data_IF_735037413338
#
_entry.id   IF_735037413338
#
_cell.length_a   1.000
_cell.length_b   1.000
_cell.length_c   1.000
_cell.angle_alpha   90.00
_cell.angle_beta   90.00
_cell.angle_gamma   90.00
#
_symmetry.space_group_name_H-M   'P 1'
#
loop_
_entity.id
_entity.type
_entity.pdbx_description
1 polymer ?
#
# COMPACT_ATOMS: atom_id res chain seq x y z
N UNK A 1 27.29 15.46 -7.02
CA UNK A 1 26.92 13.94 -7.41
C UNK A 1 25.80 13.62 -6.25
N UNK A 2 24.35 13.41 -7.01
CA UNK A 2 23.35 13.29 -6.30
C UNK A 2 23.70 11.80 -5.05
N UNK A 3 23.76 12.09 -4.01
CA UNK A 3 23.67 10.98 -3.33
C UNK A 3 22.59 9.94 -3.11
N UNK A 4 21.43 10.28 -4.02
CA UNK A 4 19.89 9.05 -3.91
C UNK A 4 20.37 7.81 -4.36
N UNK A 5 20.90 8.22 -5.72
CA UNK A 5 21.39 6.21 -6.16
C UNK A 5 22.32 4.65 -4.97
N UNK A 6 23.40 5.84 -4.50
CA UNK A 6 24.01 5.05 -3.16
C UNK A 6 22.46 4.98 -2.22
N UNK A 7 22.47 5.78 -1.69
CA UNK A 7 21.34 5.61 -0.51
C UNK A 7 19.98 4.35 -0.84
N UNK A 8 19.64 4.79 -2.15
CA UNK A 8 18.79 3.52 -2.66
C UNK A 8 19.19 2.07 -3.00
N UNK A 9 20.50 2.15 -3.25
CA UNK A 9 21.10 0.68 -3.41
C UNK A 9 20.93 0.20 -2.00
N UNK A 10 21.98 0.94 -0.87
CA UNK A 10 22.18 0.39 0.58
C UNK A 10 20.94 0.22 1.38
N UNK A 11 20.04 1.16 1.36
CA UNK A 11 18.79 0.50 1.84
C UNK A 11 18.37 -0.30 1.62
N UNK A 12 17.88 -0.77 0.19
CA UNK A 12 16.90 -1.98 -0.65
C UNK A 12 17.83 -3.38 -0.11
N UNK A 13 19.53 -3.08 -0.43
CA UNK A 13 20.08 -4.53 0.12
C UNK A 13 19.86 -4.36 1.55
N UNK A 14 19.94 -3.71 2.60
CA UNK A 14 19.35 -3.74 3.63
C UNK A 14 18.00 -4.58 4.56
N UNK A 15 17.21 -4.49 3.37
CA UNK A 15 15.93 -5.24 3.61
C UNK A 15 16.18 -6.83 3.76
N UNK A 16 16.71 -7.07 2.52
CA UNK A 16 17.23 -8.63 1.96
C UNK A 16 18.33 -8.98 2.61
N UNK A 17 19.11 -8.26 3.28
CA UNK A 17 20.07 -9.11 4.35
C UNK A 17 18.91 -9.20 5.81
N UNK A 18 17.95 -8.73 6.05
CA UNK A 18 17.29 -9.04 7.22
C UNK A 18 16.39 -9.93 6.90
N UNK A 19 16.30 -11.41 7.73
CA UNK A 19 15.06 -12.06 7.35
C UNK A 19 13.54 -11.96 7.27
N UNK A 20 13.40 -10.66 8.08
CA UNK A 20 12.24 -9.54 8.19
C UNK A 20 11.09 -9.03 6.69
N UNK A 21 12.12 -8.90 5.30
CA UNK A 21 11.63 -8.41 4.33
C UNK A 21 11.12 -9.92 4.05
N UNK A 22 11.82 -11.22 3.75
CA UNK A 22 11.14 -12.59 3.50
C UNK A 22 10.59 -12.66 4.20
N UNK A 23 9.82 -12.74 5.27
CA UNK A 23 8.46 -12.64 6.46
C UNK A 23 8.05 -11.86 6.23
N UNK A 24 7.61 -10.83 5.95
CA UNK A 24 6.54 -10.08 5.13
C UNK A 24 5.90 -10.24 4.05
N UNK A 25 7.04 -10.77 3.17
CA UNK A 25 6.96 -10.84 1.39
C UNK A 25 6.04 -12.22 1.55
N UNK A 26 6.34 -13.04 2.11
CA UNK A 26 5.84 -14.21 2.44
C UNK A 26 4.55 -14.16 3.11
N UNK A 27 4.35 -13.84 4.41
CA UNK A 27 3.31 -13.29 4.94
C UNK A 27 1.90 -12.66 3.82
N UNK A 28 2.56 -11.56 3.50
CA UNK A 28 1.56 -11.20 2.34
C UNK A 28 1.11 -12.35 0.96
N UNK A 29 2.13 -12.58 0.49
CA UNK A 29 1.81 -13.56 -0.75
C UNK A 29 0.55 -14.36 0.23
N UNK A 30 1.01 -15.33 1.12
CA UNK A 30 -0.17 -16.52 1.45
C UNK A 30 -0.96 -15.56 1.60
N UNK A 31 -1.64 -14.52 2.69
CA UNK A 31 -2.69 -13.95 3.03
C UNK A 31 -3.26 -13.62 1.69
N UNK A 32 -2.78 -12.92 0.59
CA UNK A 32 -3.19 -12.26 -0.50
C UNK A 32 -3.81 -13.64 -1.43
N UNK A 33 -2.96 -14.55 -1.37
CA UNK A 33 -3.34 -15.93 -1.93
C UNK A 33 -4.69 -16.70 -1.68
N UNK A 34 -4.59 -16.57 0.08
CA UNK A 34 -5.98 -17.09 0.55
C UNK A 34 -7.24 -16.51 0.38
N UNK A 35 -7.04 -15.23 0.17
CA UNK A 35 -8.07 -14.59 -0.41
C UNK A 35 -8.41 -14.83 -1.51
N UNK A 36 -7.48 -14.86 -2.51
CA UNK A 36 -7.51 -15.11 -4.25
C UNK A 36 -8.55 -16.68 -3.70
N UNK A 37 -7.91 -17.53 -3.40
CA UNK A 37 -8.29 -18.75 -3.55
C UNK A 37 -10.07 -18.95 -2.88
N UNK A 38 -10.13 -18.17 -1.93
CA UNK A 38 -11.69 -17.87 -1.49
C UNK A 38 -12.72 -17.35 -2.08
N UNK A 39 -12.15 -15.98 -2.99
CA UNK A 39 -13.27 -15.77 -4.11
C UNK A 39 -13.36 -16.23 -5.23
N UNK A 40 -12.08 -16.94 -5.63
CA UNK A 40 -12.25 -17.75 -7.10
C UNK A 40 -12.98 -19.00 -6.67
N UNK A 41 -12.66 -19.55 -5.38
CA UNK A 41 -13.75 -20.89 -4.90
C UNK A 41 -15.24 -20.46 -4.55
N UNK A 42 -15.48 -18.94 -4.28
CA UNK A 42 -16.69 -18.71 -4.33
C UNK A 42 -17.67 -18.22 -5.91
N UNK A 43 -16.45 -17.91 -6.80
CA UNK A 43 -16.84 -17.64 -7.59
C UNK A 43 -17.52 -19.00 -8.79
N UNK A 44 -16.19 -19.77 -8.44
CA UNK A 44 -17.04 -20.92 -8.90
C UNK A 44 -18.01 -21.69 -8.70
N UNK A 45 -18.12 -21.58 -7.06
CA UNK A 45 -19.55 -21.72 -6.50
C UNK A 45 -21.14 -21.50 -7.06
N UNK A 46 -20.85 -19.87 -6.99
CA UNK A 46 -21.66 -19.22 -7.93
C UNK A 46 -21.83 -19.05 -9.78
N UNK A 47 -21.25 -19.45 -9.99
CA UNK A 47 -20.72 -20.17 -11.78
C UNK A 47 -21.69 -20.99 -11.92
N UNK A 48 -21.22 -22.44 -10.74
CA UNK A 48 -21.73 -23.54 -10.95
C UNK A 48 -23.23 -23.85 -10.73
N UNK A 49 -23.92 -23.09 -9.38
CA UNK A 49 -25.41 -22.74 -9.20
C UNK A 49 -26.06 -22.17 -10.15
N UNK A 50 -25.42 -21.18 -10.76
CA UNK A 50 -26.56 -20.25 -11.36
C UNK A 50 -26.76 -20.49 -12.77
N UNK A 51 -25.43 -21.82 -13.24
CA UNK A 51 -25.19 -22.57 -14.39
C UNK A 51 -26.35 -23.23 -14.48
N UNK A 52 -26.75 -24.06 -13.98
CA UNK A 52 -27.76 -24.96 -13.46
C UNK A 52 -29.15 -24.36 -13.30
N UNK A 53 -29.71 -23.56 -13.06
CA UNK A 53 -31.36 -22.47 -12.70
C UNK A 53 -31.45 -21.50 -13.98
N UNK A 54 -30.27 -21.08 -15.04
CA UNK A 54 -31.14 -20.05 -15.92
C UNK A 54 -30.91 -19.96 -17.07
N UNK A 55 -29.86 -21.49 -17.62
CA UNK A 55 -29.21 -21.61 -19.29
C UNK A 55 -28.09 -20.73 -19.30
N UNK A 56 -27.78 -21.00 -20.21
CA UNK A 56 -26.10 -20.61 -21.11
C UNK A 56 -26.57 -19.58 -21.10
N UNK A 57 -27.77 -18.39 -21.67
CA UNK A 57 -27.10 -16.75 -21.31
C UNK A 57 -26.75 -15.95 -20.31
N UNK A 58 -26.91 -16.97 -19.54
CA UNK A 58 -26.33 -16.20 -18.20
C UNK A 58 -24.76 -15.91 -18.07
N UNK A 59 -24.18 -17.05 -18.36
CA UNK A 59 -22.82 -16.90 -18.23
C UNK A 59 -21.90 -15.65 -18.87
N UNK A 60 -22.52 -15.46 -19.64
CA UNK A 60 -22.14 -13.95 -20.95
C UNK A 60 -21.96 -12.47 -19.74
N UNK A 61 -23.18 -12.44 -18.95
CA UNK A 61 -23.49 -11.35 -17.85
C UNK A 61 -22.11 -11.64 -16.71
N UNK A 62 -21.19 -12.67 -16.44
CA UNK A 62 -20.50 -12.63 -15.50
C UNK A 62 -19.08 -12.34 -15.56
N UNK A 63 -19.25 -11.00 -15.15
CA UNK A 63 -17.74 -10.33 -15.17
C UNK A 63 -16.74 -10.39 -14.34
N UNK A 64 -15.68 -11.70 -14.80
CA UNK A 64 -14.67 -11.86 -13.90
C UNK A 64 -14.02 -11.00 -13.31
N UNK A 65 -13.60 -9.98 -13.86
CA UNK A 65 -13.58 -8.76 -12.84
C UNK A 65 -13.83 -8.13 -12.07
N UNK A 66 -15.07 -7.75 -12.28
CA UNK A 66 -16.46 -7.59 -11.45
C UNK A 66 -16.47 -8.25 -9.71
N UNK A 67 -16.40 -9.89 -10.31
CA UNK A 67 -16.54 -10.80 -8.60
C UNK A 67 -15.33 -10.96 -8.12
N UNK A 68 -14.45 -11.37 -8.77
CA UNK A 68 -12.95 -11.62 -8.71
C UNK A 68 -11.93 -10.60 -8.32
N UNK A 69 -11.77 -9.81 -9.40
CA UNK A 69 -10.84 -8.96 -9.38
C UNK A 69 -11.10 -7.40 -8.47
N UNK A 70 -12.04 -7.22 -8.14
CA UNK A 70 -12.56 -6.05 -7.36
C UNK A 70 -12.44 -6.15 -6.07
N UNK A 71 -13.25 -7.61 -5.71
CA UNK A 71 -13.26 -7.97 -4.29
C UNK A 71 -11.51 -8.45 -3.98
N UNK A 72 -10.86 -9.18 -4.47
CA UNK A 72 -9.45 -9.41 -4.16
C UNK A 72 -8.47 -8.18 -3.78
N UNK A 73 -8.86 -7.00 -4.87
CA UNK A 73 -7.86 -6.13 -4.72
C UNK A 73 -8.16 -4.93 -3.95
N UNK A 74 -9.58 -5.12 -3.52
CA UNK A 74 -9.78 -4.05 -2.19
C UNK A 74 -9.58 -4.96 -0.90
N UNK A 75 -9.10 -6.38 -0.66
CA UNK A 75 -8.56 -7.25 0.30
C UNK A 75 -7.55 -6.89 0.14
N UNK A 76 -6.13 -7.09 -1.07
CA UNK A 76 -4.90 -6.92 -0.87
C UNK A 76 -4.78 -5.40 -0.25
N UNK A 77 -5.42 -4.09 -0.41
CA UNK A 77 -5.47 -3.07 -0.12
C UNK A 77 -5.53 -3.14 1.81
N UNK A 78 -6.49 -4.20 2.23
CA UNK A 78 -6.29 -4.04 3.30
C UNK A 78 -4.56 -4.95 4.48
N UNK A 79 -4.33 -5.77 3.17
CA UNK A 79 -3.34 -6.65 3.56
C UNK A 79 -2.31 -5.56 3.36
N UNK A 80 -2.28 -4.67 2.89
CA UNK A 80 -1.03 -3.70 2.62
C UNK A 80 -1.11 -3.17 3.83
N UNK A 81 -2.27 -2.48 4.42
CA UNK A 81 -2.49 -1.28 5.51
C UNK A 81 -1.66 -2.06 7.03
N UNK A 82 -1.89 -3.38 6.49
CA UNK A 82 -1.58 -4.07 7.85
C UNK A 82 0.37 -4.77 7.83
N UNK A 83 0.47 -5.02 6.64
CA UNK A 83 2.23 -5.43 6.27
C UNK A 83 2.69 -3.81 5.84
N UNK A 84 2.46 -2.39 5.44
CA UNK A 84 3.37 -1.81 5.13
C UNK A 84 3.90 -1.08 6.97
N UNK A 85 3.34 -0.52 7.74
CA UNK A 85 3.48 -0.80 9.13
C UNK A 85 5.22 -1.58 9.56
N UNK A 86 4.73 -3.03 9.19
CA UNK A 86 6.04 -3.54 9.73
C UNK A 86 7.50 -3.32 8.16
N UNK A 87 7.28 -2.91 6.97
CA UNK A 87 8.14 -2.53 6.09
C UNK A 87 8.88 -0.60 6.98
N UNK A 88 7.89 -0.31 6.99
CA UNK A 88 8.61 1.20 7.30
C UNK A 88 8.93 1.20 8.81
N UNK A 89 8.78 0.69 9.88
CA UNK A 89 8.81 1.10 10.90
C UNK A 89 10.33 1.41 11.50
N UNK A 90 11.33 0.92 10.54
CA UNK A 90 12.87 0.64 11.27
C UNK A 90 13.45 1.80 9.94
N UNK A 91 12.91 2.84 9.16
CA UNK A 91 13.41 3.25 8.45
C UNK A 91 14.16 4.39 8.79
N UNK A 92 13.49 5.21 9.35
CA UNK A 92 14.27 6.37 10.74
C UNK A 92 14.10 5.88 12.11
N UNK A 93 13.49 5.36 12.72
CA UNK A 93 13.55 4.93 14.21
C UNK A 93 14.49 4.05 14.40
N UNK A 94 15.13 3.37 13.65
CA UNK A 94 16.38 2.30 13.83
C UNK A 94 17.37 2.97 14.06
N UNK A 95 17.87 4.50 13.19
CA UNK A 95 18.55 5.13 13.25
C UNK A 95 18.87 5.81 13.65
N UNK A 96 17.42 6.62 14.39
CA UNK A 96 17.91 7.09 15.69
C UNK A 96 18.28 6.19 17.03
N UNK A 97 17.38 5.25 16.83
CA UNK A 97 17.53 4.55 18.11
C UNK A 97 19.10 3.99 18.40
N UNK A 98 19.91 3.35 17.40
CA UNK A 98 21.28 3.40 17.60
C UNK A 98 22.74 4.71 17.10
N UNK A 99 21.80 6.31 17.03
CA UNK A 99 22.44 7.08 16.84
C UNK A 99 23.13 7.06 15.88
N UNK A 100 22.64 6.43 14.54
CA UNK A 100 23.47 6.66 13.67
C UNK A 100 23.23 7.72 12.54
N UNK A 101 22.19 8.32 12.70
CA UNK A 101 20.86 9.17 11.96
C UNK A 101 22.24 10.34 12.93
N UNK A 102 23.07 10.64 12.82
CA UNK A 102 24.01 11.91 13.64
C UNK A 102 24.96 11.74 12.46
N UNK A 103 25.56 10.47 12.34
CA UNK A 103 26.24 9.98 11.09
C UNK A 103 25.78 10.67 9.91
N UNK A 104 24.36 10.33 9.52
CA UNK A 104 23.69 10.59 8.05
C UNK A 104 23.34 12.10 8.05
N UNK A 105 23.43 12.91 9.59
CA UNK A 105 23.12 14.29 9.21
C UNK A 105 24.11 15.06 8.98
N UNK A 106 25.36 14.83 9.54
CA UNK A 106 26.88 15.07 9.23
C UNK A 106 27.60 14.59 8.43
N UNK A 107 26.82 13.70 7.45
CA UNK A 107 27.72 13.76 5.84
C UNK A 107 27.23 14.75 5.07
N UNK A 108 27.88 14.70 3.86
CA UNK A 108 27.19 16.25 2.78
C UNK A 108 26.48 15.07 1.89
N UNK A 109 24.91 14.71 2.39
CA UNK A 109 24.07 14.21 1.87
C UNK A 109 22.94 15.11 2.32
N UNK A 110 22.22 15.62 1.46
CA UNK A 110 20.94 16.14 0.93
C UNK A 110 19.92 15.24 2.01
N UNK A 111 19.22 15.87 3.44
CA UNK A 111 18.09 15.43 3.71
C UNK A 111 16.83 14.53 3.35
N UNK A 112 16.60 15.52 1.78
CA UNK A 112 15.91 14.78 0.77
C UNK A 112 15.83 14.16 0.07
N UNK A 113 17.61 13.45 -0.08
CA UNK A 113 17.84 12.54 -0.78
C UNK A 113 17.87 11.37 0.10
N UNK A 114 18.43 11.51 1.40
CA UNK A 114 18.03 10.57 2.23
C UNK A 114 16.49 10.08 2.10
N UNK A 115 15.45 10.79 2.70
CA UNK A 115 14.42 10.82 2.63
C UNK A 115 13.63 9.94 1.58
N UNK A 116 14.08 10.43 0.56
CA UNK A 116 13.73 9.92 -0.88
C UNK A 116 14.36 8.63 -1.51
N UNK A 117 15.50 8.05 -0.94
CA UNK A 117 16.40 7.01 -0.79
C UNK A 117 15.60 5.94 -0.09
N UNK A 118 15.40 5.92 1.22
CA UNK A 118 14.85 5.74 1.41
C UNK A 118 13.33 4.63 1.81
N UNK A 119 12.30 6.01 1.14
CA UNK A 119 11.15 6.02 0.24
C UNK A 119 11.29 5.17 -0.66
N UNK A 120 12.02 5.32 -1.81
CA UNK A 120 12.34 4.23 -2.85
C UNK A 120 12.61 3.30 -2.52
N UNK A 121 13.18 2.83 -1.75
CA UNK A 121 13.80 1.73 -0.85
C UNK A 121 12.58 0.68 -0.92
N UNK A 122 11.88 1.09 0.09
CA UNK A 122 10.49 0.51 0.55
C UNK A 122 9.50 0.50 -0.51
N UNK A 123 9.82 1.56 -1.09
CA UNK A 123 8.82 1.59 -2.47
C UNK A 123 9.04 0.13 -3.52
N UNK A 124 10.49 -0.12 -3.40
CA UNK A 124 10.77 -1.23 -4.64
C UNK A 124 10.39 -2.50 -3.45
N UNK A 125 10.80 -2.73 -2.49
CA UNK A 125 10.17 -4.03 -1.97
C UNK A 125 8.97 -4.32 -1.60
N UNK A 126 8.15 -3.17 -1.31
CA UNK A 126 6.57 -3.10 -1.94
C UNK A 126 6.14 -3.47 -3.23
N UNK A 127 7.24 -3.27 -4.38
CA UNK A 127 6.64 -3.38 -5.54
C UNK A 127 6.93 -4.63 -5.94
N UNK A 128 8.40 -5.12 -5.01
CA UNK A 128 8.47 -6.95 -5.43
C UNK A 128 7.41 -7.61 -4.95
N UNK A 129 6.39 -7.41 -3.36
CA UNK A 129 5.21 -7.70 -3.11
C UNK A 129 4.50 -7.80 -4.20
N UNK A 130 3.85 -6.57 -4.85
CA UNK A 130 3.11 -6.42 -5.46
C UNK A 130 3.02 -7.40 -7.17
N UNK A 131 4.64 -7.50 -7.33
CA UNK A 131 5.46 -8.19 -8.51
C UNK A 131 4.50 -9.96 -8.10
N UNK A 132 4.58 -10.66 -6.86
CA UNK A 132 4.08 -11.43 -6.73
C UNK A 132 3.02 -11.91 -6.76
N UNK A 133 1.72 -10.62 -6.49
CA UNK A 133 0.70 -11.02 -7.12
C UNK A 133 -0.08 -11.23 -8.47
N UNK A 134 0.87 -10.68 -9.44
CA UNK A 134 0.74 -11.02 -10.73
C UNK A 134 0.73 -12.53 -10.61
N UNK A 135 1.01 -13.72 -10.32
CA UNK A 135 0.61 -14.82 -10.58
C UNK A 135 -1.22 -14.97 -10.14
N UNK A 136 -1.65 -14.44 -9.79
CA UNK A 136 -3.53 -14.06 -9.66
C UNK A 136 -4.19 -13.78 -10.89
N UNK A 137 -3.32 -12.56 -11.51
CA UNK A 137 -4.68 -12.11 -12.81
C UNK A 137 -3.74 -13.26 -13.81
N UNK A 138 -2.51 -13.59 -13.71
CA UNK A 138 -2.47 -14.87 -14.81
C UNK A 138 -2.48 -15.91 -14.65
N UNK A 139 -3.02 -16.56 -13.34
CA UNK A 139 -4.30 -17.98 -13.53
C UNK A 139 -5.44 -17.48 -14.06
N UNK A 140 -6.18 -16.69 -13.93
CA UNK A 140 -7.52 -16.17 -14.33
C UNK A 140 -7.24 -16.16 -15.54
N UNK A 141 -6.12 -15.34 -16.24
CA UNK A 141 -5.98 -15.59 -17.84
C UNK A 141 -6.27 -16.84 -18.25
N UNK A 142 -6.13 -17.54 -17.76
CA UNK A 142 -5.65 -19.36 -18.34
C UNK A 142 -7.06 -20.03 -18.42
N UNK A 143 -7.69 -19.07 -17.05
CA UNK A 143 -9.12 -20.25 -16.83
C UNK A 143 -10.38 -19.87 -16.99
N UNK A 144 -10.72 -18.18 -17.00
CA UNK A 144 -11.61 -17.91 -16.72
C UNK A 144 -11.19 -16.50 -17.87
N UNK A 145 -10.64 -16.34 -18.82
CA UNK A 145 -10.26 -14.94 -19.30
C UNK A 145 -10.26 -13.70 -18.64
N UNK A 146 -9.78 -12.78 -18.59
CA UNK A 146 -8.98 -11.62 -17.99
C UNK A 146 -9.19 -10.20 -18.89
N UNK A 147 -9.93 -9.50 -18.14
CA UNK A 147 -9.74 -8.09 -18.81
C UNK A 147 -8.26 -7.42 -18.17
N UNK A 148 -7.84 -6.85 -18.81
CA UNK A 148 -6.14 -6.04 -18.43
C UNK A 148 -6.86 -4.79 -18.07
N UNK A 149 -7.29 -4.11 -19.08
CA UNK A 149 -7.93 -2.73 -18.16
C UNK A 149 -8.14 -2.67 -16.79
N UNK A 150 -9.36 -3.40 -16.37
CA UNK A 150 -9.78 -2.79 -14.78
C UNK A 150 -8.20 -3.55 -14.44
N UNK A 151 -7.43 -4.69 -14.18
CA UNK A 151 -6.47 -5.57 -13.65
C UNK A 151 -5.38 -4.40 -13.49
N UNK A 152 -4.75 -3.53 -14.61
CA UNK A 152 -3.58 -2.43 -14.91
C UNK A 152 -4.15 -1.23 -14.06
N UNK A 153 -5.53 -1.01 -14.41
CA UNK A 153 -5.95 0.18 -13.28
C UNK A 153 -5.89 -0.34 -11.58
N UNK A 154 -5.95 -1.46 -11.27
CA UNK A 154 -6.30 -1.49 -9.71
C UNK A 154 -4.66 -1.97 -9.40
N UNK A 155 -3.63 -2.20 -10.62
CA UNK A 155 -2.16 -2.16 -9.70
C UNK A 155 -1.48 -0.94 -9.75
N UNK A 156 -1.62 0.12 -10.82
CA UNK A 156 -1.80 1.89 -10.41
C UNK A 156 -1.99 2.36 -9.54
N UNK A 157 -3.63 1.86 -8.68
CA UNK A 157 -4.43 2.27 -7.68
C UNK A 157 -3.41 1.69 -6.14
N UNK A 158 -2.67 0.37 -6.33
CA UNK A 158 -2.44 -0.42 -5.39
C UNK A 158 -0.65 0.00 -5.31
N UNK A 159 -0.14 1.02 -6.60
CA UNK A 159 0.78 1.43 -5.93
C UNK A 159 0.92 3.00 -5.73
N UNK A 160 -0.08 3.75 -6.07
CA UNK A 160 -0.14 4.80 -5.22
C UNK A 160 -0.51 4.79 -3.57
N UNK A 161 -1.90 4.07 -3.71
CA UNK A 161 -2.23 3.66 -2.01
C UNK A 161 -0.92 3.27 -1.13
N UNK A 162 -0.24 2.09 -1.87
CA UNK A 162 1.07 1.88 -0.94
C UNK A 162 2.42 3.12 -1.54
N UNK A 163 2.46 4.00 -1.93
CA UNK A 163 2.80 5.01 -1.98
C UNK A 163 2.75 6.05 -0.67
N UNK A 164 1.24 5.99 -0.49
CA UNK A 164 1.02 6.86 0.37
C UNK A 164 0.94 6.55 1.97
N UNK A 165 0.94 5.20 1.76
CA UNK A 165 0.92 4.55 3.13
C UNK A 165 2.23 4.47 3.59
N UNK A 166 3.19 4.05 2.47
CA UNK A 166 5.01 4.30 2.64
C UNK A 166 5.13 5.90 3.45
N UNK A 167 4.70 6.30 2.79
CA UNK A 167 5.45 7.43 2.93
C UNK A 167 4.71 7.96 4.64
N UNK A 168 2.97 7.56 5.32
CA UNK A 168 2.98 7.84 6.17
C UNK A 168 3.80 7.14 7.38
N UNK A 169 3.93 6.02 6.84
CA UNK A 169 5.01 5.24 7.95
C UNK A 169 6.41 5.50 8.23
N UNK A 170 6.98 5.92 6.86
CA UNK A 170 8.00 6.93 7.36
C UNK A 170 8.19 8.28 8.07
N UNK A 171 7.02 8.96 7.88
CA UNK A 171 6.87 9.97 8.83
C UNK A 171 6.78 9.35 10.36
N UNK A 172 5.64 8.33 10.37
CA UNK A 172 5.58 8.03 11.74
C UNK A 172 7.04 7.50 11.95
N UNK A 173 7.42 6.79 11.38
CA UNK A 173 9.13 6.62 11.88
C UNK A 173 10.27 7.42 12.23
N UNK A 174 9.97 8.75 11.25
CA UNK A 174 10.69 10.35 12.06
C UNK A 174 10.15 10.98 13.64
N UNK A 175 8.95 10.23 13.75
CA UNK A 175 8.21 10.99 14.93
C UNK A 175 8.93 10.23 16.75
N UNK A 176 9.31 9.02 16.28
CA UNK A 176 10.37 8.20 17.25
C UNK A 176 11.44 7.45 17.02
N UNK A 177 11.79 6.83 18.29
CA UNK A 177 12.99 6.36 18.38
C UNK A 177 13.10 4.77 18.53
N UNK A 178 11.39 4.71 18.47
CA UNK A 178 11.19 2.89 18.82
C UNK A 178 10.66 2.09 17.70
N UNK A 179 10.81 1.58 17.24
CA UNK A 179 10.64 0.70 16.13
C UNK A 179 9.11 0.18 16.29
N UNK A 180 8.73 -0.73 17.74
CA UNK A 180 7.77 -1.01 17.74
C UNK A 180 6.56 0.15 17.80
N UNK A 181 6.86 1.23 18.28
CA UNK A 181 5.77 2.57 18.55
C UNK A 181 4.95 2.86 17.19
N UNK A 182 6.98 2.90 16.18
CA UNK A 182 6.99 3.38 14.69
C UNK A 182 5.78 2.81 14.12
N UNK A 183 5.84 1.02 14.01
CA UNK A 183 4.94 0.56 13.84
C UNK A 183 3.60 0.20 13.92
N UNK A 184 2.79 0.30 15.32
CA UNK A 184 1.89 0.85 15.85
C UNK A 184 1.20 1.44 15.43
N UNK A 185 2.06 2.80 15.35
CA UNK A 185 1.90 4.27 15.16
C UNK A 185 1.25 4.15 13.74
N UNK A 186 2.31 3.70 12.84
CA UNK A 186 1.50 3.73 11.48
C UNK A 186 0.16 3.01 11.64
N UNK A 187 0.31 2.08 11.80
CA UNK A 187 -0.95 0.80 11.87
C UNK A 187 -2.37 1.93 12.50
N UNK A 188 -2.36 2.65 13.01
CA UNK A 188 -3.35 3.06 13.92
C UNK A 188 -3.34 4.55 13.26
N UNK A 189 -2.68 4.86 12.43
CA UNK A 189 -3.28 6.08 11.40
C UNK A 189 -3.69 5.86 10.19
N UNK A 190 -3.21 4.52 9.79
CA UNK A 190 -4.00 3.93 8.54
C UNK A 190 -5.04 3.44 8.41
N UNK A 191 -5.58 2.70 10.10
CA UNK A 191 -6.35 2.23 10.67
C UNK A 191 -7.75 3.14 10.62
N UNK A 192 -7.04 4.19 11.37
CA UNK A 192 -8.19 5.34 11.23
C UNK A 192 -8.66 5.94 9.76
N UNK A 193 -7.67 5.96 8.89
CA UNK A 193 -8.33 6.31 7.81
C UNK A 193 -8.86 5.43 7.02
N UNK A 194 -8.92 4.56 7.21
CA UNK A 194 -9.66 3.05 6.86
C UNK A 194 -11.38 2.77 7.52
N UNK A 195 -11.52 3.69 9.17
CA UNK A 195 -12.83 3.08 9.45
C UNK A 195 -13.47 4.93 9.26
N UNK A 196 -12.73 5.85 9.06
CA UNK A 196 -13.41 6.50 8.52
C UNK A 196 -14.19 6.86 7.31
N UNK A 197 -13.92 5.71 5.97
CA UNK A 197 -14.78 5.40 5.16
C UNK A 197 -16.09 4.54 5.76
N UNK A 198 -15.53 3.47 6.43
CA UNK A 198 -16.55 2.79 7.22
C UNK A 198 -17.42 3.38 7.83
N UNK A 199 -17.65 4.49 8.53
CA UNK A 199 -18.37 5.56 8.97
C UNK A 199 -18.99 6.35 8.20
N UNK A 200 -18.88 6.44 7.15
CA UNK A 200 -19.93 7.44 5.92
C UNK A 200 -21.28 7.18 6.79
N UNK A 201 -22.15 5.70 6.77
CA UNK A 201 -23.44 6.08 6.94
C UNK A 201 -23.94 6.42 8.20
N UNK A 202 -22.93 6.46 8.94
CA UNK A 202 -23.29 6.98 10.27
C UNK A 202 -24.14 8.28 10.81
N UNK A 203 -23.51 8.91 9.87
CA UNK A 203 -23.12 10.48 10.57
C UNK A 203 -24.19 11.22 9.56
N UNK A 204 -24.29 12.09 9.49
CA UNK A 204 -24.96 13.52 8.14
C UNK A 204 -24.61 13.49 7.05
N UNK A 205 -25.17 13.63 5.74
CA UNK A 205 -24.39 13.57 3.99
C UNK A 205 -23.31 14.21 3.76
N UNK A 206 -23.89 15.53 4.76
CA UNK A 206 -22.27 16.70 4.42
C UNK A 206 -21.27 16.08 5.28
N UNK A 207 -21.11 15.62 6.46
CA UNK A 207 -20.21 15.15 7.18
C UNK A 207 -19.75 13.88 6.64
N UNK A 208 -20.37 13.08 6.03
CA UNK A 208 -20.57 11.85 5.35
C UNK A 208 -19.89 12.04 3.92
N UNK A 209 -19.75 13.09 3.27
CA UNK A 209 -19.30 13.31 2.12
C UNK A 209 -17.82 13.74 2.63
N UNK A 210 -16.98 14.21 3.51
CA UNK A 210 -15.98 15.04 3.78
C UNK A 210 -15.39 13.57 4.64
N UNK A 211 -16.11 12.90 5.32
CA UNK A 211 -15.13 11.45 5.74
C UNK A 211 -14.69 11.05 4.66
N UNK A 212 -15.84 10.29 3.78
CA UNK A 212 -15.81 9.67 2.35
C UNK A 212 -13.99 10.30 1.45
N UNK A 213 -14.05 11.75 1.28
CA UNK A 213 -13.05 12.21 0.87
C UNK A 213 -11.68 11.88 2.10
N UNK A 214 -11.96 11.73 2.91
CA UNK A 214 -10.78 11.70 3.65
C UNK A 214 -10.47 9.74 3.49
N UNK A 215 -11.36 9.19 3.05
CA UNK A 215 -10.85 7.65 3.42
C UNK A 215 -9.47 7.31 2.03
N UNK A 216 -8.65 6.83 2.70
CA UNK A 216 -7.45 6.40 1.52
C UNK A 216 -7.93 4.85 0.62
N UNK A 217 -9.41 4.20 1.06
CA UNK A 217 -9.53 3.39 0.65
C UNK A 217 -10.43 3.14 0.05
N UNK A 218 -11.34 4.24 -0.18
CA UNK A 218 -13.01 4.65 -0.83
C UNK A 218 -12.38 5.18 -2.60
N UNK A 219 -10.74 6.12 -2.41
CA UNK A 219 -10.21 6.38 -3.24
C UNK A 219 -10.07 5.38 -4.26
N UNK A 220 -9.77 3.99 -3.79
CA UNK A 220 -9.24 3.12 -4.52
C UNK A 220 -10.41 2.21 -5.49
N UNK A 221 -11.61 2.16 -4.94
CA UNK A 221 -13.03 1.61 -5.20
C UNK A 221 -13.24 2.44 -6.74
N UNK A 222 -12.57 3.35 -7.46
CA UNK A 222 -12.56 3.67 -8.57
C UNK A 222 -11.67 2.57 -9.36
N UNK A 223 -10.25 2.40 -8.87
CA UNK A 223 -9.60 1.71 -9.31
C UNK A 223 -9.60 0.66 -10.01
N UNK A 224 -10.71 0.12 -8.75
CA UNK A 224 -11.29 -1.22 -8.56
C UNK A 224 -12.27 -1.45 -9.69
N UNK A 225 -12.73 -0.54 -10.36
CA UNK A 225 -13.99 -0.48 -11.09
C UNK A 225 -13.15 -0.71 -12.63
N UNK A 226 -12.04 -0.07 -12.80
CA UNK A 226 -10.98 -0.05 -14.17
C UNK A 226 -11.57 1.73 -14.48
N UNK A 227 -11.39 2.19 -13.59
CA UNK A 227 -11.55 3.73 -13.71
C UNK A 227 -10.24 4.31 -13.15
N UNK A 228 -10.01 5.46 -14.29
CA UNK A 228 -8.98 6.03 -13.98
C UNK A 228 -9.09 7.59 -13.79
N UNK A 229 -9.21 8.09 -12.42
CA UNK A 229 -10.13 9.32 -12.33
C UNK A 229 -8.27 10.34 -12.16
N UNK A 230 -8.09 11.36 -12.26
CA UNK A 230 -7.38 11.71 -12.58
C UNK A 230 -7.67 12.40 -10.69
N UNK A 231 -8.62 13.03 -10.14
CA UNK A 231 -9.13 13.10 -8.56
C UNK A 231 -8.44 12.08 -7.92
N UNK A 232 -8.30 10.88 -8.19
CA UNK A 232 -7.75 9.83 -7.04
C UNK A 232 -6.46 9.66 -7.24
N UNK A 233 -5.90 9.93 -8.23
CA UNK A 233 -4.36 10.08 -8.36
C UNK A 233 -4.13 11.11 -7.79
N UNK A 234 -4.13 12.26 -8.30
CA UNK A 234 -3.91 13.85 -7.24
C UNK A 234 -3.95 13.69 -6.07
N UNK A 235 -5.04 12.95 -5.36
CA UNK A 235 -5.24 12.52 -3.91
C UNK A 235 -4.05 11.53 -2.91
N UNK A 236 -3.88 10.66 -4.16
CA UNK A 236 -2.44 9.68 -3.21
C UNK A 236 -1.44 10.80 -3.71
N UNK A 237 -0.72 11.35 -4.64
CA UNK A 237 -0.02 11.93 -4.57
C UNK A 237 -0.09 13.07 -3.80
N UNK A 238 -0.65 14.14 -3.55
CA UNK A 238 -1.07 15.10 -2.37
C UNK A 238 -0.43 14.50 -1.19
N UNK A 239 -1.26 13.42 -0.96
CA UNK A 239 -0.94 13.39 0.16
C UNK A 239 0.52 12.48 0.65
N UNK A 240 0.70 11.35 -0.51
CA UNK A 240 2.47 10.95 -0.06
C UNK A 240 3.42 12.43 -0.26
N UNK A 241 2.89 13.23 -1.05
CA UNK A 241 3.69 14.54 -1.00
C UNK A 241 3.99 15.11 0.38
N UNK A 242 2.74 15.80 1.25
CA UNK A 242 2.82 16.31 1.92
C UNK A 242 3.34 15.45 3.00
N UNK A 243 3.12 13.78 3.37
CA UNK A 243 3.36 13.15 4.19
C UNK A 243 5.23 13.27 3.95
N UNK A 244 5.80 12.89 3.61
CA UNK A 244 7.43 12.85 2.50
C UNK A 244 8.11 14.26 3.57
N UNK A 245 7.22 15.72 2.90
CA UNK A 245 7.19 17.15 3.11
C UNK A 245 7.35 17.04 4.84
N UNK A 246 6.46 16.66 5.20
CA UNK A 246 6.87 16.57 6.65
C UNK A 246 7.94 15.95 7.89
N UNK A 247 7.91 14.83 6.98
CA UNK A 247 9.03 13.76 7.45
C UNK A 247 10.20 14.55 7.28
N UNK A 248 10.69 15.48 6.02
CA UNK A 248 12.00 16.93 6.05
C UNK A 248 11.63 17.64 7.46
N UNK A 249 10.52 17.85 7.72
CA UNK A 249 10.78 18.72 8.68
C UNK A 249 10.54 18.24 9.87
N UNK A 250 10.27 17.27 10.37
CA UNK A 250 10.75 16.16 11.41
C UNK A 250 12.23 16.37 11.73
N UNK A 251 12.50 15.93 10.71
CA UNK A 251 14.52 15.92 10.43
C UNK A 251 14.98 16.51 11.15
N UNK A 252 14.23 17.59 10.44
CA UNK A 252 15.39 19.67 10.09
C UNK A 252 14.57 19.98 11.98
N UNK A 253 13.66 19.91 12.52
CA UNK A 253 13.79 19.92 14.06
C UNK A 253 14.32 19.19 15.00
N UNK A 254 14.88 18.35 14.61
CA UNK A 254 15.21 17.58 15.63
C UNK A 254 17.36 18.13 15.46
N UNK A 255 17.77 19.04 14.72
CA UNK A 255 18.40 18.90 14.44
C UNK A 255 19.07 20.16 15.47
N UNK A 256 17.74 20.84 16.04
CA UNK A 256 18.02 22.11 16.78
C UNK A 256 18.02 21.91 18.47
N UNK A 257 17.72 20.92 18.15
CA UNK A 257 17.33 20.14 19.69
C UNK A 257 18.47 19.24 19.84
N UNK A 258 19.39 19.07 19.65
CA UNK A 258 20.67 18.39 20.18
C UNK A 258 21.83 19.44 19.35
#
# INVERSE_FOLDING_TARGET
MSNFLPIFKREFKSYFNSPIAYVVIALFLLVSGFFFYNIYSFFNYVVFSMGMQRGAGFMEQINTAEMVCRPLYSNVVIVILLMVPLLTMRLLAEEKKLGTIEILLTYPVRDIEAVLGKFAACLAVYCVMLAGTLLYPLMLSVYSGVEWGPVLSCYLGLLLVGSAFISTGLLVSSLTENQIIAGVGTFAVLLLFWLLGASERLVSPELGAILKHLSLLEHFEQFAKGIIDTRDILYYLNFTFIALFLTLRSLDSGKWRG
#
